data_IF_764659025546
#
_entry.id   IF_764659025546
#
_cell.length_a   1.000
_cell.length_b   1.000
_cell.length_c   1.000
_cell.angle_alpha   90.00
_cell.angle_beta   90.00
_cell.angle_gamma   90.00
#
_symmetry.space_group_name_H-M   'P 1'
#
loop_
_entity.id
_entity.type
_entity.pdbx_description
1 polymer ?
#
# COMPACT_ATOMS: atom_id res chain seq x y z
N UNK A 1 -33.62 24.03 -23.76
CA UNK A 1 -33.18 25.11 -23.35
C UNK A 1 -31.45 24.50 -22.58
N UNK A 2 -30.63 24.90 -22.89
CA UNK A 2 -29.03 24.50 -22.11
C UNK A 2 -28.79 23.37 -21.07
N UNK A 3 -28.37 22.45 -20.78
CA UNK A 3 -27.64 22.18 -21.48
C UNK A 3 -25.89 22.66 -20.53
N UNK A 4 -26.07 21.65 -19.39
CA UNK A 4 -24.30 21.33 -19.46
C UNK A 4 -24.04 20.49 -19.08
N UNK A 5 -23.50 19.43 -19.37
CA UNK A 5 -22.68 17.85 -19.71
C UNK A 5 -21.75 17.67 -18.70
N UNK A 6 -21.44 16.78 -18.08
CA UNK A 6 -20.17 16.01 -18.63
C UNK A 6 -20.33 14.37 -17.66
N UNK A 7 -19.72 13.26 -17.94
CA UNK A 7 -19.41 12.72 -19.02
C UNK A 7 -19.12 11.37 -18.65
N UNK A 8 -19.93 10.62 -18.72
CA UNK A 8 -19.56 8.40 -18.97
C UNK A 8 -21.22 8.65 -20.24
N UNK A 9 -20.11 8.15 -21.08
CA UNK A 9 -20.81 7.71 -22.77
C UNK A 9 -19.73 7.38 -23.86
N UNK A 10 -19.66 6.08 -23.67
CA UNK A 10 -19.00 5.14 -24.66
C UNK A 10 -19.88 4.46 -25.23
N UNK A 11 -20.26 4.88 -26.71
CA UNK A 11 -20.41 4.01 -27.77
C UNK A 11 -20.58 4.67 -29.18
N UNK A 12 -20.26 4.34 -30.48
CA UNK A 12 -20.37 4.05 -31.83
C UNK A 12 -19.79 5.59 -32.62
N UNK A 13 -18.41 5.73 -32.72
CA UNK A 13 -18.36 6.40 -34.21
C UNK A 13 -16.75 5.84 -34.74
N UNK A 14 -16.96 4.95 -35.72
CA UNK A 14 -15.84 4.67 -36.47
C UNK A 14 -14.92 5.50 -37.27
N UNK A 15 -13.63 6.10 -36.58
CA UNK A 15 -12.79 6.33 -37.42
C UNK A 15 -11.71 5.99 -37.64
N UNK A 16 -10.68 5.02 -38.52
CA UNK A 16 -9.67 4.75 -38.41
C UNK A 16 -8.37 5.60 -38.36
N UNK A 17 -8.24 5.75 -37.12
CA UNK A 17 -6.66 6.18 -36.20
C UNK A 17 -6.05 5.16 -36.22
N UNK A 18 -5.16 4.38 -36.98
CA UNK A 18 -4.28 3.58 -36.68
C UNK A 18 -3.15 3.98 -35.84
N UNK A 19 -3.32 4.48 -34.04
CA UNK A 19 -2.62 4.63 -33.51
C UNK A 19 -1.95 3.34 -32.66
N UNK A 20 -1.65 2.63 -32.93
CA UNK A 20 -0.47 1.48 -32.26
C UNK A 20 0.43 2.67 -31.53
N UNK A 21 -0.44 2.86 -30.29
CA UNK A 21 0.33 3.38 -29.21
C UNK A 21 1.82 2.80 -28.66
N UNK A 22 2.55 2.27 -29.03
CA UNK A 22 3.96 1.45 -28.90
C UNK A 22 3.68 1.92 -27.41
N UNK A 23 3.27 1.16 -26.29
CA UNK A 23 3.36 1.27 -25.14
C UNK A 23 4.72 1.49 -24.36
N UNK A 24 4.88 3.11 -24.28
CA UNK A 24 6.00 4.00 -24.53
C UNK A 24 6.23 2.97 -22.49
N UNK A 25 7.51 2.21 -22.50
CA UNK A 25 7.96 1.68 -21.07
C UNK A 25 7.83 3.08 -20.70
N UNK A 26 7.10 3.33 -19.37
CA UNK A 26 7.61 4.16 -18.17
C UNK A 26 8.10 3.52 -17.64
N UNK A 27 9.88 3.89 -17.74
CA UNK A 27 10.88 3.95 -16.67
C UNK A 27 10.23 4.39 -15.82
N UNK A 28 9.47 3.97 -14.88
CA UNK A 28 9.58 4.53 -13.41
C UNK A 28 11.16 4.87 -13.25
N UNK A 29 11.61 5.73 -13.44
CA UNK A 29 13.00 6.21 -13.29
C UNK A 29 13.11 5.61 -11.99
N UNK A 30 13.71 4.75 -11.51
CA UNK A 30 13.82 4.10 -10.52
C UNK A 30 14.82 4.94 -9.55
N UNK A 31 14.07 5.48 -8.55
CA UNK A 31 14.57 6.84 -7.85
C UNK A 31 15.62 5.86 -6.61
N UNK A 32 16.57 6.67 -6.78
CA UNK A 32 17.69 6.12 -5.84
C UNK A 32 16.78 5.70 -4.62
N UNK A 33 16.96 4.42 -3.86
CA UNK A 33 16.43 4.10 -3.01
C UNK A 33 16.88 5.16 -1.09
N UNK A 34 17.99 4.92 -1.50
CA UNK A 34 18.93 6.05 -0.17
C UNK A 34 17.96 7.38 -0.10
N UNK A 35 17.55 8.28 -1.25
CA UNK A 35 16.74 9.55 -1.40
C UNK A 35 15.41 8.84 -0.77
N UNK A 36 14.80 8.07 -0.66
CA UNK A 36 13.62 7.56 -0.57
C UNK A 36 13.45 7.53 1.31
N UNK A 37 14.54 6.29 1.14
CA UNK A 37 14.92 6.34 3.31
C UNK A 37 15.04 7.73 3.42
N UNK A 38 16.10 8.36 2.83
CA UNK A 38 16.50 10.17 3.20
C UNK A 38 14.91 10.87 3.84
N UNK A 39 14.51 10.60 2.57
CA UNK A 39 13.02 11.53 2.44
C UNK A 39 12.34 10.79 3.71
N UNK A 40 11.95 9.50 3.66
CA UNK A 40 10.83 9.05 4.88
C UNK A 40 11.54 9.20 6.52
N UNK A 41 12.94 9.49 6.44
CA UNK A 41 13.48 9.51 7.85
C UNK A 41 13.22 11.31 8.06
N UNK A 42 13.38 12.15 7.03
CA UNK A 42 13.54 13.34 7.41
C UNK A 42 11.63 13.53 7.76
N UNK A 43 10.72 13.02 7.14
CA UNK A 43 9.24 12.56 7.10
C UNK A 43 9.46 12.35 8.82
N UNK A 44 9.79 11.37 9.35
CA UNK A 44 9.64 10.92 10.63
C UNK A 44 10.23 11.96 11.81
N UNK A 45 11.25 12.38 11.80
CA UNK A 45 12.26 13.39 12.42
C UNK A 45 11.18 14.28 12.98
N UNK A 46 10.56 14.99 11.69
CA UNK A 46 9.44 15.79 11.35
C UNK A 46 8.34 15.55 12.10
N UNK A 47 7.52 14.95 11.98
CA UNK A 47 6.57 14.29 13.03
C UNK A 47 7.02 13.98 14.63
N UNK A 48 8.09 13.12 14.89
CA UNK A 48 9.08 13.64 15.75
C UNK A 48 9.40 14.99 16.65
N UNK A 49 9.12 16.43 16.04
CA UNK A 49 9.15 17.41 16.24
C UNK A 49 7.71 18.04 16.62
N UNK A 50 6.84 17.67 15.89
CA UNK A 50 5.61 18.15 15.66
C UNK A 50 4.57 17.37 16.72
N UNK A 51 4.88 16.26 17.10
CA UNK A 51 3.76 15.74 17.73
C UNK A 51 4.81 15.49 19.71
N UNK A 52 4.07 15.51 20.59
CA UNK A 52 4.15 14.75 22.04
C UNK A 52 4.40 13.35 22.44
N UNK A 53 3.36 12.72 21.54
CA UNK A 53 3.15 11.24 21.74
C UNK A 53 3.46 10.55 20.64
N UNK A 54 3.96 9.56 20.78
CA UNK A 54 4.47 8.83 20.16
C UNK A 54 2.86 7.61 19.32
N UNK A 55 2.07 7.44 19.79
CA UNK A 55 0.72 6.82 19.60
C UNK A 55 0.28 7.68 18.46
N UNK A 56 -0.02 9.20 18.46
CA UNK A 56 0.02 9.92 17.41
C UNK A 56 0.65 10.27 16.04
N UNK A 57 2.15 10.00 16.34
CA UNK A 57 2.81 9.82 15.19
C UNK A 57 2.42 8.40 14.89
N UNK A 58 2.48 7.21 15.36
CA UNK A 58 1.84 6.19 14.61
C UNK A 58 0.46 6.27 13.76
N UNK A 59 -0.23 6.75 14.77
CA UNK A 59 -1.33 7.32 13.95
C UNK A 59 -1.47 8.10 12.54
N UNK A 60 -0.77 8.68 12.32
CA UNK A 60 -0.47 10.01 11.58
C UNK A 60 0.41 9.66 10.64
N UNK A 61 1.36 8.66 10.74
CA UNK A 61 2.14 7.50 9.86
C UNK A 61 1.30 6.79 8.99
N UNK A 62 0.39 5.84 9.77
CA UNK A 62 -0.55 4.96 9.40
C UNK A 62 -1.58 5.94 8.09
N UNK A 63 -2.38 7.12 8.93
CA UNK A 63 -3.35 7.62 8.00
C UNK A 63 -2.48 8.00 6.83
N UNK A 64 -1.00 8.72 6.89
CA UNK A 64 -0.16 9.04 5.35
C UNK A 64 -0.07 7.62 4.70
N UNK A 65 0.39 6.72 4.91
CA UNK A 65 -0.20 5.09 4.20
C UNK A 65 -1.06 5.15 3.35
N UNK A 66 -2.64 4.79 4.56
CA UNK A 66 -3.63 4.65 3.77
C UNK A 66 -3.56 5.92 2.49
N UNK A 67 -3.80 7.25 2.34
CA UNK A 67 -3.87 8.12 1.72
C UNK A 67 -2.63 7.47 0.49
N UNK A 68 -1.58 7.22 0.25
CA UNK A 68 -0.92 6.58 -0.15
C UNK A 68 -1.22 5.43 -1.21
N UNK A 69 -1.47 4.17 -0.44
CA UNK A 69 -2.18 3.13 -0.60
C UNK A 69 -3.81 3.46 -1.72
N UNK A 70 -4.69 4.09 -1.41
CA UNK A 70 -6.17 4.31 -2.11
C UNK A 70 -5.18 4.93 -3.55
N UNK A 71 -4.28 5.77 -3.62
CA UNK A 71 -3.45 5.96 -4.78
C UNK A 71 -2.49 4.89 -5.82
N UNK A 72 -1.76 4.23 -4.70
CA UNK A 72 -1.18 3.62 -5.77
C UNK A 72 -1.61 2.60 -6.55
N UNK A 73 -2.72 1.78 -6.04
CA UNK A 73 -3.05 0.83 -6.55
C UNK A 73 -3.77 1.08 -7.90
N UNK A 74 -4.00 1.84 -8.40
CA UNK A 74 -4.27 2.15 -9.76
C UNK A 74 -3.15 1.69 -10.24
N UNK A 75 -1.85 2.56 -10.10
CA UNK A 75 -0.47 2.47 -11.09
C UNK A 75 -0.13 0.33 -10.48
N UNK A 76 -0.76 0.18 -9.50
CA UNK A 76 -0.23 -1.66 -9.29
C UNK A 76 -0.92 -2.24 -10.56
N UNK A 77 -2.34 -1.85 -10.17
CA UNK A 77 -3.18 -2.31 -11.44
C UNK A 77 -2.64 -2.35 -13.28
N UNK A 78 -2.50 -0.85 -13.38
CA UNK A 78 -2.16 -0.63 -14.41
C UNK A 78 -0.71 -1.47 -14.79
N UNK A 79 -0.01 -1.58 -13.92
CA UNK A 79 1.36 -1.80 -14.49
C UNK A 79 1.75 -3.38 -14.41
N UNK A 80 1.05 -4.01 -13.81
CA UNK A 80 0.80 -5.50 -13.82
C UNK A 80 -0.40 -6.34 -14.64
N UNK A 81 -1.51 -5.55 -14.81
CA UNK A 81 -2.82 -6.04 -15.47
C UNK A 81 -3.17 -6.93 -14.95
N UNK A 82 -3.37 -6.93 -13.43
CA UNK A 82 -3.93 -7.56 -12.58
C UNK A 82 -5.53 -7.47 -12.38
N UNK A 83 -6.20 -8.48 -12.68
CA UNK A 83 -7.59 -8.87 -12.34
C UNK A 83 -7.97 -8.98 -10.80
N UNK A 84 -9.56 -9.12 -10.59
CA UNK A 84 -10.08 -9.35 -9.20
C UNK A 84 -9.35 -10.46 -8.68
N UNK A 85 -8.88 -10.70 -7.40
CA UNK A 85 -8.62 -11.60 -7.02
C UNK A 85 -9.66 -12.47 -6.09
N UNK A 86 -9.32 -14.16 -6.44
CA UNK A 86 -10.58 -14.80 -6.21
C UNK A 86 -10.61 -14.84 -4.40
N UNK A 87 -9.43 -15.29 -3.84
CA UNK A 87 -8.82 -15.43 -2.52
C UNK A 87 -8.24 -14.65 -1.81
N UNK A 88 -8.18 -15.05 -0.41
CA UNK A 88 -6.78 -13.87 0.29
C UNK A 88 -5.56 -14.32 -0.30
N UNK A 89 -5.09 -15.43 -0.66
CA UNK A 89 -3.74 -16.16 -1.22
C UNK A 89 -3.24 -15.50 -2.17
N UNK A 90 -4.24 -15.23 -3.30
CA UNK A 90 -4.02 -14.64 -4.81
C UNK A 90 -3.64 -13.01 -4.33
N UNK A 91 -4.11 -12.96 -3.25
CA UNK A 91 -3.90 -11.21 -2.56
C UNK A 91 -3.06 -11.40 -2.09
N UNK A 92 -2.49 -12.34 -1.38
CA UNK A 92 -0.86 -12.21 -0.70
C UNK A 92 0.05 -12.06 -1.78
N UNK A 93 -0.38 -12.50 -2.81
CA UNK A 93 0.90 -12.89 -4.24
C UNK A 93 1.16 -11.33 -4.78
N UNK A 94 0.06 -10.78 -4.50
CA UNK A 94 -0.05 -9.51 -5.41
C UNK A 94 0.44 -8.60 -4.82
N UNK A 95 0.79 -8.41 -3.11
CA UNK A 95 0.58 -7.67 -1.98
C UNK A 95 2.47 -7.70 -2.48
N UNK A 96 3.02 -9.02 -2.40
CA UNK A 96 4.25 -9.22 -2.22
C UNK A 96 5.04 -8.84 -3.25
N UNK A 97 4.27 -8.85 -4.63
CA UNK A 97 4.82 -8.26 -6.06
C UNK A 97 4.54 -6.86 -5.98
N UNK A 98 3.58 -6.28 -5.14
CA UNK A 98 3.37 -4.61 -5.16
C UNK A 98 4.82 -4.22 -4.13
N UNK A 99 5.30 -5.12 -3.37
CA UNK A 99 6.93 -4.40 -2.80
C UNK A 99 7.65 -4.72 -3.65
N UNK A 100 7.75 -5.68 -4.12
CA UNK A 100 8.72 -5.65 -5.19
C UNK A 100 8.85 -4.88 -6.32
N UNK A 101 7.49 -4.27 -6.61
CA UNK A 101 7.35 -2.94 -7.61
C UNK A 101 7.96 -1.89 -7.08
N UNK A 102 7.22 -1.55 -5.86
CA UNK A 102 7.58 0.00 -5.15
C UNK A 102 8.85 0.08 -4.42
N UNK A 103 8.90 -1.06 -3.70
CA UNK A 103 10.19 -1.15 -2.94
C UNK A 103 11.14 -1.64 -3.35
N UNK A 104 11.34 -2.41 -4.09
CA UNK A 104 12.10 -3.70 -4.59
C UNK A 104 12.81 -4.74 -3.61
N UNK A 105 12.04 -4.78 -2.83
CA UNK A 105 12.26 -5.66 -2.07
C UNK A 105 10.49 -7.40 -1.94
N UNK A 106 11.14 -8.55 -1.54
CA UNK A 106 10.18 -9.52 -1.87
C UNK A 106 9.63 -10.17 -0.63
N UNK A 107 9.09 -9.43 0.09
CA UNK A 107 8.87 -10.10 1.22
C UNK A 107 8.01 -11.56 1.76
N UNK A 108 8.56 -12.70 2.00
CA UNK A 108 8.15 -14.06 2.44
C UNK A 108 6.87 -13.95 3.04
N UNK A 109 6.01 -14.56 2.17
CA UNK A 109 4.52 -14.93 2.81
C UNK A 109 4.68 -16.16 4.33
N UNK A 110 4.09 -16.12 5.32
CA UNK A 110 4.28 -17.19 6.17
C UNK A 110 3.35 -17.08 7.09
N UNK A 111 3.09 -17.51 8.13
CA UNK A 111 2.01 -18.11 9.51
C UNK A 111 1.08 -18.38 9.15
N UNK A 112 0.12 -18.44 7.85
CA UNK A 112 -1.39 -18.73 7.32
C UNK A 112 -1.97 -19.48 8.42
N UNK A 113 -3.14 -18.96 8.63
CA UNK A 113 -4.02 -19.35 9.83
C UNK A 113 -4.76 -20.04 9.12
N UNK A 114 -5.30 -21.27 9.75
CA UNK A 114 -6.01 -22.21 9.08
C UNK A 114 -7.19 -21.89 8.47
N UNK A 115 -8.05 -20.71 8.94
CA UNK A 115 -8.84 -20.35 7.97
C UNK A 115 -8.52 -19.75 6.43
N UNK A 116 -7.42 -19.18 6.18
CA UNK A 116 -6.70 -18.90 4.97
C UNK A 116 -6.93 -17.03 4.93
N UNK A 117 -7.53 -16.81 6.01
CA UNK A 117 -7.64 -15.18 6.00
C UNK A 117 -6.89 -14.53 6.98
N UNK A 118 -5.19 -15.15 7.84
CA UNK A 118 -4.27 -13.86 7.81
C UNK A 118 -3.30 -15.01 7.41
N UNK A 119 -2.30 -14.07 7.42
CA UNK A 119 -0.88 -14.47 7.09
C UNK A 119 0.19 -13.43 7.42
N UNK A 120 1.51 -13.05 7.12
CA UNK A 120 2.39 -12.45 7.91
C UNK A 120 3.39 -12.49 6.47
N UNK A 121 3.95 -11.39 6.58
CA UNK A 121 4.81 -10.40 5.69
C UNK A 121 6.27 -10.72 6.51
N UNK A 122 6.78 -11.22 6.18
CA UNK A 122 8.71 -11.45 6.43
C UNK A 122 9.46 -10.73 5.80
N UNK A 123 10.10 -9.75 6.61
CA UNK A 123 10.73 -8.59 5.82
C UNK A 123 12.24 -9.06 6.39
N UNK A 124 12.80 -9.37 5.59
CA UNK A 124 14.90 -9.98 6.18
C UNK A 124 15.46 -8.62 6.07
N UNK A 125 15.05 -7.82 4.93
CA UNK A 125 15.78 -6.69 4.74
C UNK A 125 14.35 -5.09 4.90
N UNK A 126 15.12 -4.44 5.57
CA UNK A 126 13.59 -3.32 5.38
C UNK A 126 14.77 -2.09 4.84
N UNK A 127 14.48 -1.41 3.58
CA UNK A 127 15.30 -0.22 3.13
C UNK A 127 15.30 0.43 3.79
N UNK A 128 14.18 0.93 4.55
CA UNK A 128 13.67 2.28 5.13
C UNK A 128 14.38 2.34 6.25
N UNK A 129 14.75 1.20 7.02
CA UNK A 129 15.27 1.22 8.23
C UNK A 129 16.80 1.14 8.11
N UNK A 130 17.60 1.14 7.34
CA UNK A 130 19.35 0.61 6.51
C UNK A 130 20.05 1.55 7.73
N UNK A 131 19.62 2.99 7.89
CA UNK A 131 20.01 3.97 8.74
C UNK A 131 19.29 4.20 9.49
N UNK A 132 18.75 3.89 10.62
CA UNK A 132 17.72 4.08 11.58
C UNK A 132 17.83 3.67 12.95
N UNK A 133 18.42 4.31 13.86
CA UNK A 133 18.35 3.68 15.23
C UNK A 133 16.75 4.18 16.09
N UNK A 134 16.63 3.35 16.92
CA UNK A 134 16.04 4.18 17.75
C UNK A 134 16.30 4.60 19.00
N UNK A 135 16.24 5.72 19.77
CA UNK A 135 16.16 6.02 20.57
C UNK A 135 15.75 5.43 21.73
N UNK A 136 15.43 5.64 22.94
CA UNK A 136 14.99 4.64 24.23
C UNK A 136 13.62 5.61 24.49
N UNK A 137 13.60 6.28 23.84
CA UNK A 137 12.33 7.44 24.41
C UNK A 137 11.28 7.25 23.48
N UNK A 138 11.71 6.54 22.15
CA UNK A 138 11.05 5.98 20.80
C UNK A 138 10.61 4.79 21.03
N UNK A 139 10.59 3.69 21.44
CA UNK A 139 10.68 2.57 21.45
C UNK A 139 9.36 2.23 21.10
N UNK A 140 8.24 2.94 21.30
CA UNK A 140 6.42 2.74 20.90
C UNK A 140 6.86 2.98 19.65
N UNK A 141 7.53 3.69 19.11
CA UNK A 141 7.38 4.12 17.74
C UNK A 141 7.68 2.61 16.70
N UNK A 142 6.63 3.15 15.54
CA UNK A 142 6.33 1.74 14.73
C UNK A 142 6.94 2.70 13.82
N UNK A 143 8.10 2.53 13.49
CA UNK A 143 8.76 3.39 12.42
C UNK A 143 8.47 3.32 10.56
N UNK A 144 8.20 2.30 10.50
CA UNK A 144 7.28 1.74 9.18
C UNK A 144 5.96 1.66 9.40
N UNK A 145 5.14 2.36 9.93
CA UNK A 145 3.87 2.38 10.02
C UNK A 145 2.83 3.25 9.25
N UNK A 146 3.54 3.56 8.18
CA UNK A 146 3.38 4.18 6.78
C UNK A 146 3.07 2.83 6.21
N UNK A 147 3.85 1.72 6.39
CA UNK A 147 3.33 0.06 5.40
C UNK A 147 2.20 -0.42 5.64
N UNK A 148 1.71 -0.29 6.95
CA UNK A 148 0.08 -0.60 7.38
C UNK A 148 -0.95 -0.06 6.39
N UNK A 149 -0.53 1.60 6.37
CA UNK A 149 -1.81 2.25 5.78
C UNK A 149 -1.72 1.73 4.56
N UNK A 150 -0.50 1.91 4.03
CA UNK A 150 -0.45 1.68 2.73
C UNK A 150 -1.04 0.29 1.66
N UNK A 151 -1.13 -1.10 2.68
CA UNK A 151 -1.44 -1.82 2.67
C UNK A 151 -3.60 -1.59 2.71
N UNK A 152 -3.69 -1.12 3.78
CA UNK A 152 -5.04 -0.88 4.11
C UNK A 152 -5.80 0.08 3.16
N UNK A 153 -5.27 1.08 2.65
CA UNK A 153 -5.92 1.76 1.45
C UNK A 153 -5.48 1.43 0.20
N UNK A 154 -4.29 0.34 0.15
CA UNK A 154 -4.50 -0.38 -1.16
C UNK A 154 -5.66 -1.20 -1.54
N UNK A 155 -5.84 -2.59 -0.41
CA UNK A 155 -6.74 -3.26 -0.60
C UNK A 155 -8.62 -2.71 -0.19
N UNK A 156 -8.82 -1.74 0.41
CA UNK A 156 -10.02 -1.06 0.31
C UNK A 156 -10.62 -0.75 -1.13
N UNK A 157 -9.59 -0.06 -1.81
CA UNK A 157 -9.83 0.16 -3.33
C UNK A 157 -9.97 -0.65 -4.43
N UNK A 158 -9.84 -1.76 -3.80
CA UNK A 158 -10.47 -3.38 -4.19
C UNK A 158 -11.46 -3.80 -3.42
N UNK A 159 -11.78 -3.26 -2.54
CA UNK A 159 -13.20 -3.64 -2.11
C UNK A 159 -12.77 -4.80 -0.87
N UNK A 160 -11.76 -4.75 -0.17
CA UNK A 160 -11.53 -5.11 0.68
C UNK A 160 -10.79 -5.32 2.35
N UNK A 161 -11.39 -4.77 3.11
CA UNK A 161 -11.34 -4.32 4.49
C UNK A 161 -10.62 -5.63 4.96
N UNK A 162 -8.79 -5.21 5.34
CA UNK A 162 -8.08 -5.57 6.08
C UNK A 162 -7.68 -5.11 7.05
N UNK A 163 -7.08 -5.85 8.46
CA UNK A 163 -6.13 -5.09 9.06
C UNK A 163 -4.95 -5.38 9.16
N UNK A 164 -3.70 -4.71 10.01
CA UNK A 164 -2.46 -5.18 9.24
C UNK A 164 -1.91 -4.29 10.64
N UNK A 165 -1.13 -4.91 10.94
CA UNK A 165 -0.10 -4.61 12.17
C UNK A 165 1.52 -5.50 12.05
N UNK A 166 2.18 -4.49 13.49
CA UNK A 166 3.60 -5.50 13.49
C UNK A 166 3.37 -6.30 14.54
N UNK A 167 3.84 -7.44 14.22
CA UNK A 167 3.92 -8.52 15.05
C UNK A 167 5.83 -8.61 15.83
N UNK A 168 6.73 -8.41 14.58
CA UNK A 168 8.14 -7.86 15.20
C UNK A 168 8.73 -6.74 14.28
N UNK A 169 9.68 -6.38 14.89
CA UNK A 169 10.07 -4.64 14.35
C UNK A 169 11.64 -5.08 14.42
N UNK A 170 12.39 -4.87 13.99
CA UNK A 170 13.98 -4.86 14.19
C UNK A 170 14.48 -4.09 14.88
N UNK A 171 13.86 -2.77 14.47
CA UNK A 171 14.56 -1.54 15.27
C UNK A 171 13.95 -2.11 16.35
N UNK A 172 13.49 -2.90 16.85
CA UNK A 172 13.09 -3.22 18.54
C UNK A 172 14.26 -4.61 18.81
N UNK A 173 15.15 -4.48 18.40
CA UNK A 173 15.96 -5.78 18.63
C UNK A 173 15.31 -7.05 18.11
N UNK A 174 14.49 -7.27 17.22
CA UNK A 174 13.52 -8.47 17.03
C UNK A 174 14.51 -8.79 15.83
N UNK A 175 14.71 -9.94 15.41
CA UNK A 175 15.27 -10.81 14.51
C UNK A 175 14.85 -10.27 12.83
N UNK A 176 13.67 -10.19 12.84
CA UNK A 176 12.60 -9.69 11.61
C UNK A 176 11.64 -8.78 11.66
N UNK A 177 11.47 -8.29 10.87
CA UNK A 177 10.05 -7.02 10.62
C UNK A 177 9.18 -8.10 9.92
N UNK A 178 7.90 -7.89 10.79
CA UNK A 178 7.01 -9.11 10.45
C UNK A 178 5.62 -8.20 10.70
N UNK A 179 4.96 -7.93 9.72
CA UNK A 179 3.10 -7.20 9.65
C UNK A 179 2.30 -8.38 9.26
N UNK A 180 1.50 -8.48 9.85
CA UNK A 180 0.46 -9.68 10.22
C UNK A 180 -0.47 -9.03 9.52
N UNK A 181 -1.40 -9.51 8.36
CA UNK A 181 -2.40 -9.17 7.55
C UNK A 181 -3.49 -10.04 7.83
N UNK A 182 -4.82 -9.39 8.49
CA UNK A 182 -5.55 -10.20 8.06
C UNK A 182 -6.96 -9.68 7.53
N UNK A 183 -7.48 -10.90 6.59
CA UNK A 183 -8.63 -10.47 6.22
C UNK A 183 -10.39 -10.18 7.37
N UNK A 184 -10.99 -9.28 7.16
CA UNK A 184 -11.94 -8.44 7.96
C UNK A 184 -13.64 -8.79 7.12
N UNK A 185 -13.48 -7.92 5.77
CA UNK A 185 -14.46 -8.50 5.02
C UNK A 185 -14.37 -7.63 3.55
N UNK A 186 -15.40 -8.54 2.91
CA UNK A 186 -15.77 -8.38 1.42
C UNK A 186 -16.36 -6.33 2.03
N UNK A 187 -16.30 -5.28 0.81
CA UNK A 187 -16.69 -3.83 1.04
C UNK A 187 -18.04 -4.13 -0.33
N UNK A 188 -19.53 -3.68 0.01
CA UNK A 188 -20.12 -4.10 -0.48
C UNK A 188 -20.47 -2.46 -1.62
N UNK A 189 -20.36 -2.65 -2.48
CA UNK A 189 -20.68 -1.41 -3.65
C UNK A 189 -21.94 -0.83 -2.93
N UNK A 190 -22.41 0.48 -2.90
CA UNK A 190 -23.42 1.06 -1.92
C UNK A 190 -23.83 1.99 -3.51
N UNK A 191 -24.80 0.70 -4.31
CA UNK A 191 -25.24 1.17 -5.53
C UNK A 191 -26.38 2.34 -4.84
N UNK A 192 -26.14 3.60 -5.54
CA UNK A 192 -27.23 4.58 -5.20
C UNK A 192 -28.69 3.82 -5.42
N UNK A 193 -29.61 3.72 -4.26
CA UNK A 193 -30.84 3.38 -5.13
C UNK A 193 -31.40 3.86 -5.96
N UNK A 194 -31.67 2.81 -7.43
CA UNK A 194 -32.21 3.53 -8.74
C UNK A 194 -33.26 4.98 -8.99
N UNK A 195 -32.99 5.56 -9.54
CA UNK A 195 -34.37 6.43 -10.06
C UNK A 195 -35.09 5.55 -10.63
N UNK A 196 -35.82 4.94 -10.13
CA UNK A 196 -37.06 4.05 -10.86
C UNK A 196 -37.67 5.16 -12.26
#
# INVERSE_FOLDING_TARGET
>A
MCVVARCYHWHHCSLLVNMSRTGTKLDAKKVNSELFTLTYGALVAQLLKDYENVEDINKQLERMGYNMGIRLIEDFLARTGSGRCYDFRDTAEKIQSGFKIFLGITPTITNWSPAGDEFSLCFETNPLTEFVELPDHCLNLKYCNILTGVLRGACEMVQMEIACWFVQDQLKNDNVTELRVKFVKRLEDAIPAGED
#
